data_IF_471033672778
#
_entry.id   IF_471033672778
#
_cell.length_a   1.000
_cell.length_b   1.000
_cell.length_c   1.000
_cell.angle_alpha   90.00
_cell.angle_beta   90.00
_cell.angle_gamma   90.00
#
_symmetry.space_group_name_H-M   'P 1'
#
loop_
_entity.id
_entity.type
_entity.pdbx_description
1 polymer ?
#
# COMPACT_ATOMS: atom_id res chain seq x y z
N UNK A 1 -32.07 12.19 37.12
CA UNK A 1 -30.74 12.83 36.89
C UNK A 1 -30.31 12.64 35.68
N UNK A 2 -30.34 13.12 34.51
CA UNK A 2 -30.40 12.15 33.34
C UNK A 2 -28.67 12.29 32.72
N UNK A 3 -28.62 10.80 32.95
CA UNK A 3 -26.90 10.84 32.32
C UNK A 3 -26.56 10.69 30.75
N UNK A 4 -26.97 11.84 30.67
CA UNK A 4 -26.18 12.78 28.55
C UNK A 4 -25.34 11.21 28.81
N UNK A 5 -24.94 10.37 27.68
CA UNK A 5 -23.68 10.18 27.58
C UNK A 5 -23.07 10.91 27.15
N UNK A 6 -21.34 11.48 27.47
CA UNK A 6 -20.41 11.70 27.36
C UNK A 6 -20.02 11.55 26.10
N UNK A 7 -20.29 12.82 25.00
CA UNK A 7 -20.15 12.39 23.60
C UNK A 7 -18.76 12.77 23.50
N UNK A 8 -17.78 11.49 23.86
CA UNK A 8 -16.21 12.12 23.25
C UNK A 8 -16.18 13.16 21.97
N UNK A 9 -15.84 14.01 21.96
CA UNK A 9 -15.33 15.11 20.85
C UNK A 9 -14.07 14.66 20.24
N UNK A 10 -13.90 14.63 18.90
CA UNK A 10 -13.22 14.25 18.19
C UNK A 10 -11.66 14.73 18.61
N UNK A 11 -10.40 13.99 19.09
CA UNK A 11 -9.30 14.61 19.63
C UNK A 11 -8.57 14.58 18.05
N UNK A 12 -7.65 15.59 18.08
CA UNK A 12 -7.00 15.51 16.87
C UNK A 12 -5.35 14.98 17.21
N UNK A 13 -5.03 13.64 16.41
CA UNK A 13 -3.57 13.26 17.07
C UNK A 13 -2.65 13.34 15.85
N UNK A 14 -1.18 13.95 15.92
CA UNK A 14 -0.32 13.78 14.91
C UNK A 14 -0.19 12.93 14.15
N UNK A 15 -0.63 12.74 12.76
CA UNK A 15 -0.79 11.58 11.83
C UNK A 15 1.51 11.46 11.33
N UNK A 16 2.03 12.33 11.58
CA UNK A 16 3.34 12.46 11.44
C UNK A 16 3.80 11.17 11.91
N UNK A 17 3.89 10.63 12.94
CA UNK A 17 5.06 9.51 13.32
C UNK A 17 4.50 8.73 12.42
N UNK A 18 3.29 7.76 12.53
CA UNK A 18 2.60 6.86 11.23
C UNK A 18 3.35 6.81 9.87
N UNK A 19 2.71 8.24 9.53
CA UNK A 19 3.16 8.67 7.94
C UNK A 19 4.50 8.48 7.91
N UNK A 20 5.66 8.63 8.68
CA UNK A 20 7.21 8.05 8.10
C UNK A 20 6.80 6.84 7.96
N UNK A 21 6.72 6.30 9.02
CA UNK A 21 6.66 4.73 9.70
C UNK A 21 6.23 3.87 8.35
N UNK A 22 5.09 4.21 7.90
CA UNK A 22 4.29 3.89 6.77
C UNK A 22 5.33 3.95 5.14
N UNK A 23 6.09 5.82 5.33
CA UNK A 23 6.93 5.63 4.61
C UNK A 23 7.93 4.61 3.97
N UNK A 24 8.86 4.50 5.09
CA UNK A 24 10.03 3.57 5.62
C UNK A 24 9.57 2.18 4.66
N UNK A 25 8.32 1.80 5.30
CA UNK A 25 7.73 0.46 4.83
C UNK A 25 7.54 0.35 3.45
N UNK A 26 6.80 1.01 2.85
CA UNK A 26 6.90 1.12 1.47
C UNK A 26 7.89 1.22 0.72
N UNK A 27 8.92 1.97 1.02
CA UNK A 27 10.44 2.12 0.79
C UNK A 27 10.96 1.26 0.44
N UNK A 28 11.12 -0.11 1.60
CA UNK A 28 11.16 -1.56 1.70
C UNK A 28 10.54 -2.25 1.18
N UNK A 29 9.42 -2.45 0.92
CA UNK A 29 8.38 -2.82 0.11
C UNK A 29 9.24 -3.27 -1.09
N UNK A 30 9.06 -1.31 -2.21
CA UNK A 30 9.71 -1.57 -3.19
C UNK A 30 11.35 -1.66 -3.50
N UNK A 31 12.18 -1.78 -2.34
CA UNK A 31 13.41 -2.14 -2.79
C UNK A 31 13.76 -3.53 -2.88
N UNK A 32 12.80 -4.66 -2.28
CA UNK A 32 12.76 -6.13 -2.34
C UNK A 32 11.54 -6.06 -3.84
N UNK A 33 11.33 -5.44 -4.42
CA UNK A 33 10.88 -5.56 -5.10
C UNK A 33 11.78 -5.42 -6.66
N UNK A 34 12.49 -4.14 -6.43
CA UNK A 34 13.69 -4.30 -7.21
C UNK A 34 14.62 -5.37 -7.00
N UNK A 35 14.65 -6.03 -6.03
CA UNK A 35 15.88 -7.29 -5.99
C UNK A 35 15.01 -8.56 -6.59
N UNK A 36 13.41 -8.39 -6.50
CA UNK A 36 12.89 -9.41 -7.33
C UNK A 36 13.04 -9.39 -8.93
N UNK A 37 13.24 -7.90 -9.59
CA UNK A 37 13.16 -7.95 -10.63
C UNK A 37 14.42 -8.46 -10.93
N UNK A 38 15.36 -8.17 -10.57
CA UNK A 38 17.05 -8.62 -10.58
C UNK A 38 17.09 -10.22 -10.65
N UNK A 39 16.41 -10.94 -9.32
CA UNK A 39 16.34 -12.23 -9.71
C UNK A 39 16.03 -12.98 -11.10
N UNK A 40 14.67 -12.57 -10.96
CA UNK A 40 13.77 -12.60 -12.27
C UNK A 40 14.25 -12.79 -13.22
N UNK A 41 15.23 -11.85 -13.87
CA UNK A 41 15.80 -11.32 -14.79
C UNK A 41 16.81 -12.04 -14.95
N UNK A 42 17.49 -12.99 -13.74
CA UNK A 42 18.51 -14.11 -13.84
C UNK A 42 18.22 -15.40 -13.94
N UNK A 43 16.68 -15.28 -13.14
CA UNK A 43 16.08 -16.85 -13.38
C UNK A 43 15.40 -17.03 -15.29
N UNK A 44 14.94 -15.79 -15.85
CA UNK A 44 14.88 -15.82 -17.22
C UNK A 44 16.15 -16.26 -18.38
N UNK A 45 16.87 -15.74 -17.95
CA UNK A 45 18.19 -16.49 -18.44
C UNK A 45 18.31 -17.66 -18.97
N UNK A 46 18.69 -18.09 -16.86
CA UNK A 46 18.91 -19.45 -16.69
C UNK A 46 18.17 -20.54 -17.64
N UNK A 47 16.62 -20.07 -17.44
CA UNK A 47 15.88 -21.14 -17.64
C UNK A 47 15.76 -21.35 -19.51
N UNK A 48 16.01 -20.30 -19.68
CA UNK A 48 16.22 -19.79 -21.12
C UNK A 48 17.23 -20.93 -22.05
N UNK A 49 18.90 -20.61 -21.39
CA UNK A 49 19.82 -21.43 -21.20
C UNK A 49 19.81 -22.98 -21.40
N UNK A 50 18.63 -23.43 -20.00
CA UNK A 50 18.74 -24.52 -19.94
C UNK A 50 17.48 -25.53 -21.19
N UNK A 51 16.56 -24.49 -21.29
CA UNK A 51 15.19 -25.18 -22.85
C UNK A 51 16.18 -25.02 -24.15
N UNK A 52 17.51 -24.18 -24.54
CA UNK A 52 18.21 -24.35 -25.27
C UNK A 52 19.34 -25.79 -25.61
N UNK A 53 19.25 -26.53 -24.25
CA UNK A 53 20.14 -27.94 -23.93
C UNK A 53 21.36 -27.38 -23.75
N UNK A 54 21.78 -26.31 -22.97
CA UNK A 54 22.88 -25.62 -21.98
C UNK A 54 22.63 -25.73 -20.38
N UNK A 55 23.42 -25.58 -19.80
CA UNK A 55 23.60 -25.30 -18.76
C UNK A 55 24.13 -26.83 -17.74
N UNK A 56 24.79 -26.29 -16.41
CA UNK A 56 25.02 -27.69 -15.54
C UNK A 56 25.06 -26.90 -14.41
N UNK A 57 24.08 -27.51 -13.59
CA UNK A 57 24.26 -26.92 -12.24
C UNK A 57 24.88 -27.79 -10.81
N UNK A 58 25.70 -27.14 -10.21
CA UNK A 58 25.71 -28.20 -8.99
C UNK A 58 24.61 -28.18 -8.07
N UNK A 59 24.40 -29.35 -7.23
CA UNK A 59 23.55 -29.34 -6.33
C UNK A 59 23.61 -28.32 -5.01
N UNK A 60 24.56 -27.56 -5.10
CA UNK A 60 24.84 -26.41 -3.57
C UNK A 60 24.24 -25.09 -5.10
N UNK A 61 24.31 -25.02 -5.87
CA UNK A 61 24.14 -24.09 -6.42
C UNK A 61 22.23 -23.72 -6.34
N UNK A 62 21.97 -24.72 -6.65
CA UNK A 62 20.45 -25.15 -6.28
C UNK A 62 20.04 -24.91 -4.85
N UNK A 63 20.50 -25.62 -4.38
CA UNK A 63 20.00 -25.08 -2.50
C UNK A 63 20.40 -23.86 -2.20
N UNK A 64 21.49 -23.32 -2.63
CA UNK A 64 21.69 -21.89 -2.05
C UNK A 64 20.46 -21.03 -2.75
N UNK A 65 19.88 -21.31 -4.19
CA UNK A 65 18.88 -20.44 -4.89
C UNK A 65 17.42 -20.78 -4.33
N UNK A 66 17.46 -21.75 -3.78
CA UNK A 66 15.97 -22.36 -2.71
C UNK A 66 16.12 -21.53 -1.53
N UNK A 67 17.32 -21.16 -1.25
CA UNK A 67 17.06 -20.68 0.11
C UNK A 67 17.12 -18.87 0.12
N UNK A 68 17.60 -18.66 -1.19
CA UNK A 68 17.67 -17.52 -1.19
C UNK A 68 15.74 -16.73 -1.57
N UNK A 69 15.52 -17.51 -2.82
CA UNK A 69 13.95 -17.73 -2.48
C UNK A 69 12.49 -17.45 -1.40
N UNK A 70 13.41 -18.60 -0.72
CA UNK A 70 12.21 -18.71 0.38
C UNK A 70 12.50 -17.95 1.56
N UNK A 71 13.89 -17.05 1.74
CA UNK A 71 13.94 -16.64 2.39
C UNK A 71 13.41 -14.67 2.23
N UNK A 72 13.94 -14.69 0.81
CA UNK A 72 13.40 -13.42 0.03
C UNK A 72 11.69 -13.78 -0.16
N UNK A 73 11.11 -14.14 -0.28
CA UNK A 73 9.44 -14.54 -0.13
C UNK A 73 9.03 -14.38 1.16
N UNK A 74 9.84 -15.01 2.38
CA UNK A 74 9.68 -14.82 3.82
C UNK A 74 9.43 -13.22 4.52
N UNK A 75 10.59 -12.85 3.94
CA UNK A 75 10.99 -11.38 4.28
C UNK A 75 9.65 -9.80 3.67
N UNK A 76 9.74 -10.80 2.20
CA UNK A 76 8.26 -9.84 1.16
C UNK A 76 7.39 -9.52 2.57
N UNK A 77 6.77 -11.25 2.86
CA UNK A 77 6.01 -11.30 3.51
C UNK A 77 5.59 -10.70 4.77
N UNK A 78 6.56 -10.49 5.38
CA UNK A 78 6.89 -9.93 6.86
C UNK A 78 6.59 -8.33 6.70
N UNK A 79 7.30 -7.75 5.14
CA UNK A 79 7.39 -6.28 5.24
C UNK A 79 6.19 -6.15 4.54
N UNK A 80 5.08 -6.78 3.92
CA UNK A 80 3.99 -6.53 3.46
C UNK A 80 3.21 -6.29 4.56
N UNK A 81 2.90 -7.28 5.63
CA UNK A 81 1.96 -7.45 6.88
C UNK A 81 2.39 -6.31 7.72
N UNK A 82 3.88 -5.49 7.94
CA UNK A 82 4.07 -4.95 8.49
C UNK A 82 3.44 -3.45 8.12
N UNK A 83 3.39 -3.41 6.78
CA UNK A 83 3.17 -2.10 6.08
C UNK A 83 1.86 -2.23 5.81
N UNK A 84 1.13 -2.80 5.56
CA UNK A 84 -0.58 -2.91 5.59
C UNK A 84 -0.93 -2.66 7.70
N UNK A 85 -0.27 -2.70 8.59
CA UNK A 85 -1.02 -3.24 9.41
C UNK A 85 -0.30 -1.61 10.13
N UNK A 86 1.00 -0.97 9.63
CA UNK A 86 0.91 0.61 9.95
C UNK A 86 0.17 1.39 9.01
N UNK A 87 -0.28 0.76 8.29
CA UNK A 87 -0.83 1.90 6.80
C UNK A 87 -2.14 2.03 7.45
N UNK A 88 -2.86 1.16 8.05
CA UNK A 88 -4.60 0.96 8.54
C UNK A 88 -4.43 1.59 9.50
N UNK A 89 -3.32 1.66 10.10
CA UNK A 89 -3.40 2.76 11.68
C UNK A 89 -2.90 4.09 11.59
N UNK A 90 -2.37 4.09 10.37
CA UNK A 90 -1.93 5.68 9.98
C UNK A 90 -3.66 6.32 9.31
N UNK A 91 -4.24 5.38 8.52
CA UNK A 91 -5.14 5.68 7.98
C UNK A 91 -6.55 5.91 8.52
N UNK A 92 -6.63 5.04 9.60
CA UNK A 92 -7.66 5.29 10.78
C UNK A 92 -7.48 6.54 11.51
N UNK A 93 -6.29 6.56 11.52
CA UNK A 93 -5.88 8.29 12.60
C UNK A 93 -6.29 9.05 11.82
N UNK A 94 -6.01 9.09 10.40
CA UNK A 94 -5.83 10.19 9.36
C UNK A 94 -7.34 10.62 8.94
N UNK A 95 -8.41 9.47 8.97
CA UNK A 95 -10.09 9.31 9.28
C UNK A 95 -10.01 10.20 10.21
N UNK A 96 -9.65 10.19 11.68
CA UNK A 96 -10.13 10.30 13.23
C UNK A 96 -10.19 11.64 12.70
N UNK A 97 -8.95 12.31 12.27
CA UNK A 97 -8.32 13.89 12.05
C UNK A 97 -9.54 14.22 11.31
N UNK A 98 -9.69 13.91 10.37
CA UNK A 98 -11.04 14.42 9.08
C UNK A 98 -11.83 15.10 9.71
N UNK A 99 -12.59 14.05 11.47
CA UNK A 99 -13.53 14.45 12.07
C UNK A 99 -12.98 16.28 12.72
N UNK A 100 -12.56 16.16 12.91
CA UNK A 100 -12.21 17.62 13.43
C UNK A 100 -12.43 18.69 12.61
N UNK A 101 -11.73 18.79 11.52
CA UNK A 101 -11.57 19.47 10.39
C UNK A 101 -12.99 19.50 9.47
N UNK A 102 -13.88 18.69 8.90
CA UNK A 102 -15.07 18.72 8.72
C UNK A 102 -15.91 17.68 9.10
N UNK A 103 -16.55 17.46 10.05
CA UNK A 103 -17.22 15.87 10.69
C UNK A 103 -18.19 15.94 9.11
N UNK A 104 -19.28 16.47 8.73
CA UNK A 104 -20.60 16.18 7.96
C UNK A 104 -20.03 15.76 6.62
N UNK A 105 -18.66 16.27 6.31
CA UNK A 105 -17.69 15.76 5.04
C UNK A 105 -17.78 13.82 5.47
N UNK A 106 -17.74 13.68 6.56
CA UNK A 106 -17.37 12.21 6.75
C UNK A 106 -18.79 11.49 6.38
N UNK A 107 -18.82 10.34 5.68
CA UNK A 107 -19.72 9.55 4.94
C UNK A 107 -19.88 7.99 5.80
N UNK A 108 -18.80 7.95 6.49
CA UNK A 108 -18.74 6.46 7.33
C UNK A 108 -18.20 6.73 8.46
N UNK A 109 -18.30 5.90 9.66
CA UNK A 109 -18.09 6.09 10.54
C UNK A 109 -16.68 5.50 10.56
N UNK A 110 -15.44 6.12 11.68
CA UNK A 110 -14.36 5.94 11.48
C UNK A 110 -13.49 4.10 11.39
N UNK A 111 -14.61 2.97 12.10
CA UNK A 111 -14.13 2.24 12.33
C UNK A 111 -14.01 1.19 10.55
N UNK A 112 -14.66 1.58 9.49
CA UNK A 112 -14.92 1.78 8.39
C UNK A 112 -13.45 1.62 7.87
N UNK A 113 -12.47 2.77 8.55
CA UNK A 113 -11.32 3.05 7.54
C UNK A 113 -10.44 1.47 7.88
N UNK A 114 -10.67 0.62 9.28
CA UNK A 114 -10.07 -0.74 9.71
C UNK A 114 -10.52 -1.73 8.82
N UNK A 115 -12.09 -1.57 9.04
CA UNK A 115 -13.06 -2.91 8.14
C UNK A 115 -12.78 -3.24 6.89
N UNK A 116 -13.33 -1.58 6.07
CA UNK A 116 -12.68 -1.92 4.76
C UNK A 116 -11.74 -2.11 4.30
N UNK A 117 -10.84 -2.56 4.86
CA UNK A 117 -9.63 -3.43 4.61
C UNK A 117 -9.36 -5.05 4.03
N UNK A 118 -10.77 -5.60 5.17
CA UNK A 118 -10.58 -7.10 5.11
C UNK A 118 -11.58 -7.94 4.60
N UNK A 119 -12.58 -6.93 3.76
CA UNK A 119 -13.99 -7.26 3.70
C UNK A 119 -13.63 -7.55 2.11
N UNK A 120 -13.09 -8.66 1.05
CA UNK A 120 -12.95 -8.47 -0.31
C UNK A 120 -13.75 -7.56 -1.23
N UNK A 121 -14.90 -7.96 -1.33
CA UNK A 121 -15.25 -6.92 -2.30
C UNK A 121 -15.48 -5.75 -1.97
N UNK A 122 -15.40 -5.06 -0.54
CA UNK A 122 -15.51 -3.55 -0.03
C UNK A 122 -14.35 -3.16 -0.52
N UNK A 123 -13.02 -3.60 -0.15
CA UNK A 123 -11.31 -3.42 0.21
C UNK A 123 -11.23 -2.42 -1.40
N UNK A 124 -11.92 -3.12 -2.97
CA UNK A 124 -12.08 -2.47 -4.14
C UNK A 124 -12.29 -1.21 -3.88
N UNK A 125 -12.88 -0.76 -3.47
CA UNK A 125 -14.13 0.58 -3.36
C UNK A 125 -14.36 1.50 -2.35
N UNK A 126 -14.36 1.10 -1.18
CA UNK A 126 -14.59 2.07 -0.17
C UNK A 126 -13.89 2.24 0.71
N UNK A 127 -12.29 2.21 0.84
CA UNK A 127 -10.87 2.24 1.42
C UNK A 127 -10.49 4.06 0.14
N UNK A 128 -10.68 3.93 -1.13
CA UNK A 128 -10.72 5.07 -1.76
C UNK A 128 -12.00 6.08 -1.50
N UNK A 129 -12.87 5.61 -1.18
CA UNK A 129 -13.91 6.40 -0.50
C UNK A 129 -13.89 7.35 0.52
N UNK A 130 -13.34 6.30 1.71
CA UNK A 130 -13.27 6.85 2.50
C UNK A 130 -11.73 8.04 2.53
N UNK A 131 -10.67 7.83 1.60
CA UNK A 131 -9.38 8.41 1.38
C UNK A 131 -9.86 9.75 0.92
N UNK A 132 -10.71 9.87 -0.48
CA UNK A 132 -11.48 10.80 -0.86
C UNK A 132 -12.10 11.85 -0.01
N UNK A 133 -13.05 11.29 1.22
CA UNK A 133 -13.42 12.11 2.39
C UNK A 133 -12.36 12.61 3.07
N UNK A 134 -11.30 12.03 3.66
CA UNK A 134 -10.08 12.30 4.30
C UNK A 134 -9.47 13.54 3.53
N UNK A 135 -9.24 13.31 1.96
CA UNK A 135 -8.51 14.48 1.32
C UNK A 135 -9.20 15.60 1.51
N UNK A 136 -10.71 15.30 1.29
CA UNK A 136 -10.93 16.79 0.94
C UNK A 136 -11.09 17.55 2.20
N UNK A 137 -11.55 16.53 3.33
CA UNK A 137 -11.51 17.38 4.95
C UNK A 137 -10.01 18.14 5.01
N UNK A 138 -9.57 17.44 4.67
CA UNK A 138 -7.80 18.06 4.85
C UNK A 138 -7.01 18.71 3.94
N UNK A 139 -7.82 19.49 3.16
CA UNK A 139 -7.93 20.64 2.46
C UNK A 139 -7.86 21.83 3.25
N UNK A 140 -6.89 22.71 2.37
CA UNK A 140 -7.19 24.32 3.17
C UNK A 140 -8.67 24.90 3.06
N UNK A 141 -9.37 24.53 2.45
CA UNK A 141 -10.74 25.06 2.66
C UNK A 141 -11.70 24.06 1.63
N UNK A 142 -12.45 22.71 2.84
CA UNK A 142 -12.87 21.54 2.76
C UNK A 142 -14.27 22.13 2.13
N UNK A 143 -14.80 23.41 2.39
CA UNK A 143 -16.31 23.51 1.77
C UNK A 143 -16.40 24.37 0.15
N UNK A 144 -15.03 24.92 -0.08
CA UNK A 144 -14.83 25.44 -1.12
C UNK A 144 -15.09 24.65 -2.59
N UNK A 145 -14.05 25.86 -3.43
CA UNK A 145 -13.67 24.57 -4.36
C UNK A 145 -12.78 22.90 -4.25
N UNK A 146 -13.65 21.93 -4.95
CA UNK A 146 -12.58 20.89 -4.77
C UNK A 146 -11.24 20.90 -5.48
N UNK A 147 -10.30 20.33 -4.38
CA UNK A 147 -8.70 19.91 -5.10
C UNK A 147 -8.55 18.48 -5.40
N UNK A 148 -8.12 18.78 -6.30
CA UNK A 148 -7.36 17.71 -7.59
C UNK A 148 -7.57 16.32 -6.56
N UNK A 149 -8.13 15.05 -6.61
CA UNK A 149 -7.86 13.76 -6.88
C UNK A 149 -7.56 12.98 -7.26
N UNK A 150 -6.63 13.64 -8.61
CA UNK A 150 -5.97 12.74 -9.71
C UNK A 150 -5.08 11.68 -8.71
N UNK A 151 -4.70 12.44 -7.81
CA UNK A 151 -3.24 11.47 -7.35
C UNK A 151 -3.85 10.24 -6.48
N UNK A 152 -4.60 10.58 -5.39
CA UNK A 152 -5.40 9.35 -5.12
C UNK A 152 -6.20 8.62 -6.37
N UNK A 153 -6.82 8.44 -7.24
CA UNK A 153 -7.17 7.96 -8.60
C UNK A 153 -5.99 6.76 -8.90
N UNK A 154 -5.02 7.82 -9.34
CA UNK A 154 -3.76 6.76 -9.79
C UNK A 154 -3.52 5.71 -8.85
N UNK A 155 -3.18 6.21 -7.78
CA UNK A 155 -2.62 5.45 -6.58
C UNK A 155 -3.24 4.26 -6.45
N UNK A 156 -4.98 4.49 -6.23
CA UNK A 156 -6.00 3.57 -5.94
C UNK A 156 -5.97 2.40 -7.41
N UNK A 157 -5.84 3.12 -8.42
CA UNK A 157 -6.24 1.76 -10.08
C UNK A 157 -4.76 1.28 -10.22
N UNK A 158 -3.55 2.14 -9.66
CA UNK A 158 -2.24 1.21 -9.81
C UNK A 158 -2.64 0.19 -8.72
N UNK A 159 -2.78 0.60 -7.27
CA UNK A 159 -2.86 -0.77 -6.34
C UNK A 159 -3.78 -2.05 -7.16
N UNK A 160 -5.02 -1.49 -7.47
CA UNK A 160 -5.81 -2.42 -8.13
C UNK A 160 -5.12 -3.55 -9.02
N UNK A 161 -4.62 -2.70 -10.06
CA UNK A 161 -4.19 -3.24 -11.12
C UNK A 161 -3.03 -4.37 -11.05
N UNK A 162 -2.24 -4.07 -9.62
CA UNK A 162 -0.98 -4.55 -9.52
C UNK A 162 -1.73 -5.95 -8.45
N UNK A 163 -2.97 -5.68 -7.30
CA UNK A 163 -3.26 -6.91 -7.06
C UNK A 163 -3.81 -8.04 -8.22
N UNK A 164 -4.68 -7.19 -9.26
CA UNK A 164 -5.15 -8.54 -10.17
C UNK A 164 -3.99 -9.12 -10.84
N UNK A 165 -3.19 -8.09 -11.01
CA UNK A 165 -1.67 -9.01 -11.83
C UNK A 165 -1.39 -10.34 -11.00
N UNK A 166 -0.88 -9.29 -9.86
CA UNK A 166 0.32 -10.37 -9.39
C UNK A 166 -1.11 -11.97 -8.62
N UNK A 167 -2.59 -11.76 -8.58
CA UNK A 167 -3.39 -12.97 -9.11
C UNK A 167 -2.96 -13.99 -10.02
N UNK A 168 -3.21 -13.08 -11.27
CA UNK A 168 -2.67 -13.64 -13.00
C UNK A 168 -1.29 -13.94 -12.25
N UNK A 169 -0.04 -13.52 -12.10
CA UNK A 169 1.24 -13.72 -12.50
C UNK A 169 1.37 -15.40 -11.33
N UNK A 170 0.75 -15.25 -10.03
CA UNK A 170 0.74 -16.52 -9.46
C UNK A 170 0.16 -17.58 -10.09
N UNK A 171 -1.17 -17.54 -10.46
CA UNK A 171 -1.84 -18.37 -11.11
C UNK A 171 -1.10 -19.12 -12.88
N UNK A 172 -0.42 -18.16 -13.01
CA UNK A 172 0.57 -18.68 -14.00
C UNK A 172 1.77 -19.43 -13.14
N UNK A 173 2.30 -18.94 -12.76
CA UNK A 173 3.74 -19.07 -12.08
C UNK A 173 3.70 -20.83 -11.82
N UNK A 174 2.45 -21.23 -10.90
CA UNK A 174 2.20 -22.15 -10.33
C UNK A 174 1.74 -23.42 -11.12
N UNK A 175 1.82 -23.05 -12.39
CA UNK A 175 1.82 -24.39 -13.80
C UNK A 175 2.14 -24.15 -14.53
N UNK A 176 3.69 -23.56 -13.98
CA UNK A 176 4.90 -23.80 -14.92
C UNK A 176 5.66 -24.62 -14.77
N UNK A 177 5.83 -26.07 -15.74
CA UNK A 177 6.58 -26.86 -15.42
C UNK A 177 7.63 -27.18 -16.47
N UNK A 178 7.46 -26.21 -17.33
CA UNK A 178 8.83 -26.15 -18.82
C UNK A 178 9.92 -25.09 -18.26
N UNK A 179 11.05 -25.16 -19.02
CA UNK A 179 11.89 -24.17 -18.70
C UNK A 179 11.56 -22.88 -19.29
N UNK A 180 10.93 -22.79 -20.50
CA UNK A 180 10.39 -21.96 -21.36
C UNK A 180 8.78 -21.43 -20.49
N UNK A 181 8.12 -21.68 -19.84
CA UNK A 181 6.96 -21.48 -19.19
C UNK A 181 7.68 -21.31 -17.84
N UNK A 182 8.92 -21.19 -17.27
CA UNK A 182 9.16 -20.52 -16.19
C UNK A 182 9.78 -19.11 -16.64
N UNK A 183 10.55 -19.34 -17.98
CA UNK A 183 11.29 -18.14 -18.15
C UNK A 183 9.92 -17.44 -18.31
N UNK A 184 8.79 -17.50 -19.05
CA UNK A 184 7.88 -16.73 -19.24
C UNK A 184 7.09 -16.01 -18.35
N UNK A 185 7.02 -16.85 -17.11
CA UNK A 185 6.65 -16.58 -15.40
C UNK A 185 7.54 -15.67 -14.90
N UNK A 186 8.75 -15.97 -15.18
CA UNK A 186 9.29 -14.98 -14.48
C UNK A 186 9.62 -13.39 -14.90
N UNK A 187 9.32 -13.22 -16.15
CA UNK A 187 8.60 -12.13 -17.06
C UNK A 187 7.49 -11.90 -16.21
N UNK A 188 6.18 -12.34 -15.77
CA UNK A 188 4.90 -11.92 -15.48
C UNK A 188 5.57 -11.10 -13.29
N UNK A 189 6.82 -12.19 -13.32
CA UNK A 189 6.94 -11.50 -11.92
C UNK A 189 7.50 -10.46 -11.93
N UNK A 190 8.45 -10.16 -13.07
CA UNK A 190 9.13 -8.67 -13.21
C UNK A 190 8.03 -7.49 -13.61
N UNK A 191 7.48 -7.79 -14.14
CA UNK A 191 6.07 -6.46 -14.66
C UNK A 191 5.43 -6.37 -13.17
N UNK A 192 5.20 -7.86 -12.62
CA UNK A 192 4.04 -7.41 -11.24
C UNK A 192 4.93 -6.65 -10.64
N UNK A 193 6.51 -6.52 -10.21
CA UNK A 193 6.89 -5.78 -9.48
C UNK A 193 7.30 -4.76 -9.76
N UNK A 194 7.18 -4.27 -11.20
CA UNK A 194 7.08 -2.79 -11.68
C UNK A 194 5.82 -2.42 -10.86
N UNK A 195 4.75 -2.83 -10.84
CA UNK A 195 3.20 -2.55 -10.88
C UNK A 195 3.32 -2.09 -9.30
N UNK A 196 3.91 -3.00 -8.74
CA UNK A 196 3.74 -2.82 -7.14
C UNK A 196 4.77 -1.54 -6.73
N UNK A 197 5.94 -1.41 -7.08
CA UNK A 197 6.81 -0.19 -7.28
C UNK A 197 6.07 1.13 -7.64
N UNK A 198 5.26 0.91 -8.65
CA UNK A 198 4.25 1.97 -9.18
C UNK A 198 3.78 2.16 -7.97
N UNK A 199 2.97 1.42 -7.53
CA UNK A 199 2.07 1.55 -6.29
C UNK A 199 2.22 1.95 -5.47
N UNK A 200 3.51 1.98 -4.62
CA UNK A 200 4.10 1.62 -3.48
C UNK A 200 4.66 3.63 -3.76
N UNK A 201 5.32 4.05 -4.78
CA UNK A 201 5.35 5.59 -4.83
C UNK A 201 4.26 6.33 -4.70
N UNK A 202 2.91 5.95 -6.17
CA UNK A 202 1.68 6.52 -5.54
C UNK A 202 1.50 6.89 -4.07
N UNK A 203 1.21 5.41 -3.77
CA UNK A 203 0.97 5.24 -1.68
C UNK A 203 1.61 6.09 -0.90
N UNK A 204 3.26 6.14 -1.56
CA UNK A 204 4.06 7.35 -0.32
C UNK A 204 3.29 8.59 -0.68
N UNK A 205 3.04 9.38 -1.97
CA UNK A 205 3.00 10.59 -2.34
C UNK A 205 1.34 10.73 -1.91
N UNK A 206 0.32 10.24 -1.28
CA UNK A 206 -0.47 9.88 -1.21
C UNK A 206 -0.94 10.40 0.30
N UNK A 207 0.00 9.34 1.13
CA UNK A 207 0.10 9.85 2.96
C UNK A 207 1.18 11.10 2.90
N UNK A 208 2.53 11.47 2.33
CA UNK A 208 2.62 12.44 2.59
C UNK A 208 2.18 13.49 2.19
N UNK A 209 1.29 13.55 1.21
CA UNK A 209 0.29 14.83 1.20
C UNK A 209 -0.87 15.25 1.57
N UNK A 210 -1.24 14.13 2.27
CA UNK A 210 -2.67 13.86 3.62
C UNK A 210 -2.37 14.58 4.45
N UNK A 211 -0.82 13.87 5.67
CA UNK A 211 -0.25 14.22 6.48
C UNK A 211 0.45 15.62 6.49
N UNK A 212 0.89 15.98 5.11
CA UNK A 212 1.56 17.56 5.57
C UNK A 212 0.29 18.69 5.25
N UNK A 213 -1.08 18.01 4.63
CA UNK A 213 -2.10 19.09 4.47
C UNK A 213 -3.03 19.49 6.44
N UNK A 214 -2.69 18.10 6.82
CA UNK A 214 -3.35 17.84 8.37
C UNK A 214 -2.59 18.60 9.02
N UNK A 215 -1.39 18.54 8.57
CA UNK A 215 -0.53 19.07 9.77
C UNK A 215 -0.47 20.16 9.84
N UNK A 216 0.07 21.13 8.70
CA UNK A 216 -0.09 22.54 8.12
C UNK A 216 -1.37 22.84 8.90
N UNK A 217 -2.59 22.08 8.87
CA UNK A 217 -4.05 22.64 9.24
C UNK A 217 -4.04 23.04 10.96
N UNK A 218 -3.63 21.91 10.91
CA UNK A 218 -3.31 22.00 12.55
C UNK A 218 -2.23 22.72 13.27
N UNK A 219 -1.07 22.99 12.37
CA UNK A 219 -0.68 24.14 13.08
C UNK A 219 -1.04 25.82 12.64
N UNK A 220 -1.33 25.91 11.48
CA UNK A 220 -1.95 26.68 10.78
C UNK A 220 -3.35 28.05 11.55
N UNK A 221 -3.85 26.52 12.34
CA UNK A 221 -5.10 27.37 12.84
C UNK A 221 -4.83 26.78 14.17
N UNK A 222 -4.75 27.73 15.38
CA UNK A 222 -4.55 27.29 16.26
C UNK A 222 -6.06 26.89 16.98
N UNK A 223 -5.90 25.67 17.23
CA UNK A 223 -6.82 24.73 17.34
C UNK A 223 -7.34 25.39 18.80
N UNK A 224 -8.79 25.64 19.25
CA UNK A 224 -8.93 26.47 20.37
C UNK A 224 -8.57 25.52 21.25
N UNK A 225 -7.54 26.24 22.10
CA UNK A 225 -7.28 25.64 23.56
C UNK A 225 -8.49 25.61 23.98
N UNK A 226 -8.38 24.13 24.36
CA UNK A 226 -9.68 23.54 25.40
C UNK A 226 -9.69 24.09 26.41
N UNK A 227 -11.25 24.42 26.62
CA UNK A 227 -12.06 24.88 27.61
C UNK A 227 -12.68 24.12 28.86
#
# INVERSE_FOLDING_TARGET
MSNAPLVSLPVFRSPVGPAHAVTILLGAVAATDLLIIGAAFNVRGLMREVGSGGGTYTQDELDLADIFMGGGSLLYGVLLIATASVYIVWFHRARCNAEVFAPDLQRRGAGWAIGAWFIPIVNLFMPRGIAGDVWRASSPDPYGRPVSTALLNFWWGAWIVSLFYDRYATKTYDKAETPGEIADAATLVMTGAAFDIGAAVLAILVVRKVTAMQHAKATGGVVPATL
#
